data_IF_158602022931
#
_entry.id   IF_158602022931
#
_cell.length_a   1.000
_cell.length_b   1.000
_cell.length_c   1.000
_cell.angle_alpha   90.00
_cell.angle_beta   90.00
_cell.angle_gamma   90.00
#
_symmetry.space_group_name_H-M   'P 1'
#
loop_
_entity.id
_entity.type
_entity.pdbx_description
1 polymer ?
#
# COMPACT_ATOMS: atom_id res chain seq x y z
N UNK A 1 -10.13 43.74 11.77
CA UNK A 1 -11.64 44.34 11.71
C UNK A 1 -12.74 43.15 12.16
N UNK A 2 -13.39 43.88 12.90
CA UNK A 2 -14.21 42.27 13.63
C UNK A 2 -15.17 41.98 12.85
N UNK A 3 -15.20 40.77 12.68
CA UNK A 3 -16.17 39.95 12.15
C UNK A 3 -17.72 40.10 11.91
N UNK A 4 -18.33 40.91 12.44
CA UNK A 4 -19.94 41.13 12.78
C UNK A 4 -20.03 42.51 11.65
N UNK A 5 -19.26 42.91 11.49
CA UNK A 5 -19.56 44.23 10.09
C UNK A 5 -19.53 43.77 8.44
N UNK A 6 -18.81 42.91 8.15
CA UNK A 6 -18.83 41.96 6.95
C UNK A 6 -20.35 41.20 6.68
N UNK A 7 -20.68 40.94 8.04
CA UNK A 7 -22.31 39.81 7.67
C UNK A 7 -22.83 41.01 7.10
N UNK A 8 -23.87 42.31 8.27
CA UNK A 8 -23.88 42.86 7.66
C UNK A 8 -24.70 43.85 6.51
N UNK A 9 -23.16 43.71 5.65
CA UNK A 9 -22.73 44.14 3.93
C UNK A 9 -23.20 43.25 3.24
N UNK A 10 -23.24 41.90 3.79
CA UNK A 10 -23.58 40.75 2.90
C UNK A 10 -25.20 40.37 2.73
N UNK A 11 -25.93 40.60 3.54
CA UNK A 11 -27.34 40.25 3.47
C UNK A 11 -27.80 41.68 3.21
N UNK A 12 -27.25 42.91 3.06
CA UNK A 12 -27.83 43.70 2.65
C UNK A 12 -27.99 44.06 1.10
N UNK A 13 -26.49 43.65 0.94
CA UNK A 13 -26.16 43.40 -1.50
C UNK A 13 -27.13 41.92 -1.62
N UNK A 14 -27.16 41.10 -0.81
CA UNK A 14 -27.84 39.53 -1.56
C UNK A 14 -29.29 39.98 -1.23
N UNK A 15 -29.67 40.26 -0.23
CA UNK A 15 -30.99 40.31 0.78
C UNK A 15 -31.91 41.37 -0.14
N UNK A 16 -31.18 42.48 -0.79
CA UNK A 16 -31.77 43.75 -1.66
C UNK A 16 -32.03 43.37 -2.60
N UNK A 17 -31.68 42.69 -3.75
CA UNK A 17 -31.76 41.97 -5.11
C UNK A 17 -32.85 41.07 -5.46
N UNK A 18 -32.98 40.05 -4.21
CA UNK A 18 -33.66 39.02 -4.38
C UNK A 18 -34.86 39.09 -3.93
N UNK A 19 -35.45 40.38 -3.05
CA UNK A 19 -36.70 41.08 -2.67
C UNK A 19 -37.44 41.85 -3.90
N UNK A 20 -36.37 42.30 -4.72
CA UNK A 20 -36.82 42.91 -6.15
C UNK A 20 -37.75 41.74 -6.84
N UNK A 21 -36.55 40.81 -7.18
CA UNK A 21 -36.93 39.79 -7.86
C UNK A 21 -38.07 39.12 -7.65
N UNK A 22 -38.59 38.90 -6.31
CA UNK A 22 -39.99 38.33 -5.98
C UNK A 22 -40.91 39.46 -6.48
N UNK A 23 -41.25 40.95 -6.05
CA UNK A 23 -42.02 41.66 -6.35
C UNK A 23 -42.38 41.83 -8.44
N UNK A 24 -40.85 41.64 -9.29
CA UNK A 24 -41.59 41.43 -10.45
C UNK A 24 -42.23 40.41 -11.30
N UNK A 25 -43.15 39.13 -10.51
CA UNK A 25 -43.35 38.11 -11.20
C UNK A 25 -43.39 37.34 -12.26
N UNK A 26 -41.76 37.60 -12.07
CA UNK A 26 -41.32 36.67 -13.37
C UNK A 26 -41.03 34.82 -12.66
N UNK A 27 -41.54 33.96 -13.41
CA UNK A 27 -40.93 32.75 -13.95
C UNK A 27 -39.73 32.54 -13.63
N UNK A 28 -38.61 31.91 -12.78
CA UNK A 28 -37.25 32.01 -13.07
C UNK A 28 -36.73 30.93 -14.01
N UNK A 29 -36.66 30.96 -15.21
CA UNK A 29 -35.34 29.80 -16.16
C UNK A 29 -34.51 29.69 -15.40
N UNK A 30 -34.06 28.58 -15.96
CA UNK A 30 -32.58 28.12 -15.20
C UNK A 30 -31.39 28.49 -15.13
N UNK A 31 -31.06 29.91 -16.83
CA UNK A 31 -29.76 30.72 -16.65
C UNK A 31 -29.97 31.66 -15.50
N UNK A 32 -31.73 31.95 -15.26
CA UNK A 32 -31.07 33.39 -13.98
C UNK A 32 -30.13 32.54 -12.90
N UNK A 33 -30.72 31.55 -12.35
CA UNK A 33 -30.32 30.94 -11.36
C UNK A 33 -28.86 30.37 -11.37
N UNK A 34 -28.48 30.11 -12.40
CA UNK A 34 -27.09 30.14 -12.93
C UNK A 34 -26.22 31.38 -13.03
N UNK A 35 -26.75 32.51 -13.62
CA UNK A 35 -26.19 33.40 -13.35
C UNK A 35 -25.86 33.73 -11.85
N UNK A 36 -26.78 34.00 -10.66
CA UNK A 36 -26.72 34.44 -9.26
C UNK A 36 -25.65 33.98 -8.65
N UNK A 37 -25.55 32.21 -8.75
CA UNK A 37 -24.86 30.86 -8.53
C UNK A 37 -23.44 31.44 -9.02
N UNK A 38 -22.90 31.95 -10.29
CA UNK A 38 -21.77 32.65 -10.52
C UNK A 38 -21.45 33.71 -9.86
N UNK A 39 -22.53 34.58 -9.49
CA UNK A 39 -22.49 35.42 -8.87
C UNK A 39 -21.66 35.75 -7.43
N UNK A 40 -22.13 34.54 -6.58
CA UNK A 40 -22.01 34.48 -5.67
C UNK A 40 -20.54 33.37 -5.13
N UNK A 41 -20.64 32.42 -5.92
CA UNK A 41 -19.16 31.87 -6.09
C UNK A 41 -17.74 33.09 -6.21
N UNK A 42 -18.34 33.81 -7.49
CA UNK A 42 -16.97 34.86 -7.47
C UNK A 42 -16.97 35.74 -6.41
N UNK A 43 -17.99 36.25 -5.56
CA UNK A 43 -17.97 37.14 -4.22
C UNK A 43 -17.12 35.84 -2.65
N UNK A 44 -17.50 34.85 -3.10
CA UNK A 44 -16.90 34.12 -1.98
C UNK A 44 -14.88 33.96 -2.27
N UNK A 45 -14.75 33.50 -3.68
CA UNK A 45 -13.46 33.52 -4.30
C UNK A 45 -12.51 34.87 -3.77
N UNK A 46 -13.64 35.73 -3.34
CA UNK A 46 -12.62 37.17 -3.13
C UNK A 46 -12.52 36.80 -1.99
N UNK A 47 -13.07 37.01 -0.56
CA UNK A 47 -13.12 37.17 0.34
C UNK A 47 -12.21 35.72 0.55
N UNK A 48 -11.78 34.78 0.24
CA UNK A 48 -11.05 34.34 0.74
C UNK A 48 -9.15 34.44 0.61
N UNK A 49 -9.45 35.02 -1.03
CA UNK A 49 -8.02 35.81 -1.16
C UNK A 49 -8.15 37.02 -0.46
N UNK A 50 -8.50 37.96 0.03
CA UNK A 50 -8.84 38.75 1.32
C UNK A 50 -8.01 38.33 2.30
N UNK A 51 -8.43 37.37 2.74
CA UNK A 51 -8.26 36.85 4.02
C UNK A 51 -6.74 35.98 4.43
N UNK A 52 -6.53 35.30 2.92
CA UNK A 52 -5.23 34.62 3.00
C UNK A 52 -3.90 36.52 2.65
N UNK A 53 -4.36 36.99 2.76
CA UNK A 53 -3.45 38.37 2.91
C UNK A 53 -3.32 38.82 3.68
N UNK A 54 -4.16 38.67 4.99
CA UNK A 54 -4.03 39.57 6.58
C UNK A 54 -3.43 38.72 6.88
N UNK A 55 -2.61 37.47 6.43
CA UNK A 55 -2.31 36.39 7.75
C UNK A 55 -0.25 36.56 7.35
N UNK A 56 -0.02 37.28 6.78
CA UNK A 56 1.46 37.29 6.67
C UNK A 56 2.21 37.98 7.26
N UNK A 57 1.64 38.41 8.34
CA UNK A 57 2.61 39.33 9.56
C UNK A 57 2.54 38.69 11.01
N UNK A 58 2.60 37.39 11.11
CA UNK A 58 2.91 37.15 12.87
C UNK A 58 4.52 36.36 12.86
N UNK A 59 5.38 36.90 13.06
CA UNK A 59 6.55 36.33 13.66
C UNK A 59 6.37 35.74 14.82
N UNK A 60 6.60 34.83 15.05
CA UNK A 60 6.76 34.07 16.44
C UNK A 60 8.58 33.57 16.92
N UNK A 61 9.23 34.13 17.69
CA UNK A 61 10.56 33.92 18.14
C UNK A 61 10.17 32.42 19.61
N UNK A 62 10.76 31.58 19.22
CA UNK A 62 10.75 30.41 20.07
C UNK A 62 12.30 29.91 21.04
N UNK A 63 12.48 30.36 21.98
CA UNK A 63 13.40 29.54 23.01
C UNK A 63 13.23 28.20 23.36
N UNK A 64 14.30 27.25 23.75
CA UNK A 64 14.63 26.03 23.90
C UNK A 64 14.01 25.66 25.63
N UNK A 65 13.61 24.76 25.32
CA UNK A 65 14.21 23.51 26.86
C UNK A 65 12.53 23.16 27.86
N UNK A 66 12.61 22.10 27.85
CA UNK A 66 12.09 20.74 28.92
C UNK A 66 10.70 20.13 28.62
N UNK A 67 10.79 19.08 28.69
CA UNK A 67 9.75 18.44 28.91
C UNK A 67 8.89 18.61 29.72
N UNK A 68 7.03 18.14 29.11
CA UNK A 68 6.35 17.05 29.67
C UNK A 68 5.24 17.04 28.34
N UNK A 69 4.68 15.98 27.91
CA UNK A 69 4.09 15.89 26.87
C UNK A 69 2.33 15.73 27.72
N UNK A 70 2.35 16.79 27.88
CA UNK A 70 0.72 16.62 28.04
C UNK A 70 -0.17 17.41 26.86
N UNK A 71 -0.90 16.30 26.22
CA UNK A 71 -1.49 16.80 24.91
C UNK A 71 -2.96 17.27 25.65
N UNK A 72 -3.48 18.11 25.71
CA UNK A 72 -4.92 18.69 25.69
C UNK A 72 -5.00 19.66 24.54
N UNK A 73 -6.10 19.55 23.82
CA UNK A 73 -6.78 20.67 23.15
C UNK A 73 -7.52 19.45 22.00
N UNK A 74 -8.59 19.00 22.98
CA UNK A 74 -9.81 18.62 21.53
C UNK A 74 -10.67 19.46 20.13
N UNK A 75 -10.00 18.40 19.10
CA UNK A 75 -11.30 18.60 17.95
C UNK A 75 -11.28 16.65 17.52
N UNK A 76 -11.71 16.17 17.81
CA UNK A 76 -12.00 14.78 16.95
C UNK A 76 -11.15 13.67 16.98
N UNK A 77 -9.97 13.33 17.39
CA UNK A 77 -9.54 12.30 16.85
C UNK A 77 -10.49 10.82 16.58
N UNK A 78 -10.82 10.72 15.57
CA UNK A 78 -11.61 9.15 15.39
C UNK A 78 -10.97 8.22 16.29
N UNK A 79 -12.33 7.75 17.31
CA UNK A 79 -11.64 6.71 18.08
C UNK A 79 -10.69 5.41 18.01
N UNK A 80 -10.41 5.37 16.42
CA UNK A 80 -10.35 4.54 15.66
C UNK A 80 -8.54 4.47 15.43
N UNK A 81 -7.70 5.17 16.10
CA UNK A 81 -6.60 5.28 15.46
C UNK A 81 -5.57 5.41 16.88
N UNK A 82 -6.04 5.16 18.31
CA UNK A 82 -5.66 4.62 19.14
C UNK A 82 -4.19 3.83 19.22
N UNK A 83 -3.43 4.43 18.64
CA UNK A 83 -1.48 3.72 19.17
C UNK A 83 -1.12 3.49 20.16
N UNK A 84 -1.44 2.28 20.23
CA UNK A 84 -1.03 1.97 21.69
C UNK A 84 0.02 0.91 21.76
N UNK A 85 0.86 1.30 23.02
CA UNK A 85 2.67 0.37 22.91
C UNK A 85 2.16 -1.34 22.42
N UNK A 86 1.35 -1.35 21.65
CA UNK A 86 0.82 -2.93 21.79
C UNK A 86 1.92 -3.47 20.95
N UNK A 87 2.10 -4.44 21.11
CA UNK A 87 2.88 -5.13 20.24
C UNK A 87 2.06 -6.33 19.42
N UNK A 88 1.60 -6.72 18.14
CA UNK A 88 1.10 -7.63 17.51
C UNK A 88 2.13 -8.79 17.79
N UNK A 89 1.25 -9.91 17.60
CA UNK A 89 1.53 -11.61 18.20
C UNK A 89 2.18 -11.84 16.92
N UNK A 90 3.20 -12.98 16.81
CA UNK A 90 3.59 -13.62 16.01
C UNK A 90 2.55 -15.20 15.63
N UNK A 91 1.35 -14.60 15.73
CA UNK A 91 0.06 -15.32 15.49
C UNK A 91 0.45 -16.99 14.84
N UNK A 92 0.83 -16.81 13.78
CA UNK A 92 1.19 -17.73 12.51
C UNK A 92 2.70 -18.32 12.88
N UNK A 93 3.42 -17.89 13.96
CA UNK A 93 4.62 -18.97 14.66
C UNK A 93 4.73 -20.25 14.86
N UNK A 94 5.42 -21.00 14.19
CA UNK A 94 5.06 -22.86 14.97
C UNK A 94 4.13 -23.70 13.93
N UNK A 95 3.41 -22.57 13.13
CA UNK A 95 2.27 -23.58 11.73
C UNK A 95 2.97 -23.28 10.63
N UNK A 96 2.87 -21.75 10.51
CA UNK A 96 3.45 -21.52 9.19
C UNK A 96 5.09 -21.60 8.66
N UNK A 97 5.51 -21.31 9.47
CA UNK A 97 6.77 -20.83 9.77
C UNK A 97 7.67 -21.35 11.31
N UNK A 98 8.58 -21.45 11.37
CA UNK A 98 9.14 -22.01 12.89
C UNK A 98 8.99 -21.00 13.86
N UNK A 99 8.08 -21.55 15.07
CA UNK A 99 8.59 -20.57 16.28
C UNK A 99 9.85 -21.00 16.99
N UNK A 100 10.68 -21.71 16.50
CA UNK A 100 11.82 -21.43 17.37
C UNK A 100 12.76 -20.57 16.62
N UNK A 101 13.40 -20.04 17.34
CA UNK A 101 14.19 -18.71 16.91
C UNK A 101 15.82 -19.44 16.07
N UNK A 102 16.26 -19.91 16.49
CA UNK A 102 17.49 -20.61 16.23
C UNK A 102 17.24 -21.54 15.09
N UNK A 103 16.21 -22.55 14.88
CA UNK A 103 15.96 -23.01 13.19
C UNK A 103 15.36 -21.95 12.83
N UNK A 104 14.52 -21.05 12.94
CA UNK A 104 14.02 -20.12 11.72
C UNK A 104 15.48 -19.24 11.70
N UNK A 105 16.28 -18.86 12.45
CA UNK A 105 17.19 -18.08 11.69
C UNK A 105 18.44 -19.13 11.08
N UNK A 106 18.51 -20.38 11.05
CA UNK A 106 19.40 -21.41 10.27
C UNK A 106 18.37 -21.47 9.06
N UNK A 107 17.36 -22.11 8.63
CA UNK A 107 16.64 -22.09 7.55
C UNK A 107 16.63 -20.91 6.60
N UNK A 108 16.35 -20.15 7.24
CA UNK A 108 16.46 -18.51 6.61
C UNK A 108 18.10 -18.02 5.96
N UNK A 109 18.84 -18.13 6.69
CA UNK A 109 20.29 -17.84 6.18
C UNK A 109 20.54 -19.29 5.53
N UNK A 110 20.13 -20.34 5.26
CA UNK A 110 20.31 -21.76 4.29
C UNK A 110 19.96 -21.06 2.92
N UNK A 111 19.15 -20.67 2.84
CA UNK A 111 18.08 -20.25 1.92
C UNK A 111 18.55 -19.14 1.12
N UNK A 112 18.95 -17.72 2.24
CA UNK A 112 19.68 -16.77 1.26
C UNK A 112 20.98 -16.93 1.09
N UNK A 113 21.81 -17.62 1.59
CA UNK A 113 23.10 -18.04 1.41
C UNK A 113 23.28 -18.22 -0.08
N UNK A 114 21.93 -19.12 -0.53
CA UNK A 114 22.08 -20.18 -1.89
C UNK A 114 21.58 -19.04 -3.22
N UNK A 115 21.12 -17.94 -2.70
CA UNK A 115 21.07 -16.78 -3.45
C UNK A 115 22.23 -15.78 -4.08
N UNK A 116 22.45 -15.70 -5.30
CA UNK A 116 23.15 -14.37 -5.69
C UNK A 116 22.55 -12.78 -5.62
N UNK A 117 23.30 -11.73 -5.26
CA UNK A 117 22.68 -10.71 -5.64
C UNK A 117 22.96 -9.80 -6.97
N UNK A 118 21.65 -9.47 -7.82
CA UNK A 118 21.73 -8.69 -9.01
C UNK A 118 22.45 -7.46 -8.56
N UNK A 119 23.44 -6.72 -9.85
CA UNK A 119 23.65 -5.62 -9.64
C UNK A 119 21.96 -4.25 -9.93
N UNK A 120 22.80 -3.28 -8.74
CA UNK A 120 22.39 -2.11 -9.18
C UNK A 120 20.96 -1.78 -8.10
N UNK A 121 20.75 -0.82 -7.95
CA UNK A 121 19.43 -0.23 -6.40
C UNK A 121 18.22 -1.00 -6.40
N UNK A 122 17.72 -1.45 -5.80
CA UNK A 122 16.79 -2.34 -5.67
C UNK A 122 15.71 -1.72 -4.74
N UNK A 123 14.52 -0.89 -4.80
CA UNK A 123 13.64 -0.26 -4.34
C UNK A 123 12.31 -1.10 -4.01
N UNK A 124 12.02 -2.05 -4.72
CA UNK A 124 10.67 -3.04 -4.14
C UNK A 124 10.81 -4.25 -4.46
N UNK A 125 10.26 -5.38 -3.55
CA UNK A 125 10.15 -6.53 -4.12
C UNK A 125 8.93 -7.16 -4.26
N UNK A 126 8.70 -7.96 -4.99
CA UNK A 126 7.40 -8.98 -5.21
C UNK A 126 8.12 -10.48 -4.44
N UNK A 127 7.28 -10.86 -3.31
CA UNK A 127 7.55 -12.09 -2.56
C UNK A 127 6.19 -12.90 -1.92
N UNK A 128 6.65 -14.47 -2.27
CA UNK A 128 5.33 -15.12 -1.95
C UNK A 128 5.22 -15.35 -0.27
N UNK A 129 4.02 -15.31 -0.03
CA UNK A 129 3.42 -15.50 1.86
C UNK A 129 2.66 -16.81 1.84
N UNK A 130 2.95 -18.07 1.32
CA UNK A 130 2.47 -19.17 1.87
C UNK A 130 3.59 -19.32 3.36
N UNK A 131 3.36 -21.05 3.66
CA UNK A 131 3.82 -21.57 4.69
C UNK A 131 5.66 -21.56 3.90
N UNK A 132 6.52 -21.65 4.74
CA UNK A 132 8.03 -21.25 4.39
C UNK A 132 8.57 -22.78 3.67
N UNK A 133 8.02 -23.68 4.21
CA UNK A 133 8.43 -25.31 3.88
C UNK A 133 8.01 -25.40 2.11
N UNK A 134 7.22 -24.26 1.60
CA UNK A 134 6.47 -24.53 0.21
C UNK A 134 7.40 -22.96 -0.11
N UNK A 135 7.32 -22.11 0.15
CA UNK A 135 7.74 -20.98 -0.92
C UNK A 135 9.30 -20.60 -0.21
N UNK A 136 9.36 -20.73 0.98
CA UNK A 136 10.59 -20.20 1.78
C UNK A 136 11.72 -19.64 1.01
N UNK A 137 12.53 -20.78 -0.06
CA UNK A 137 13.54 -20.69 -0.82
C UNK A 137 13.44 -19.40 -1.96
N UNK A 138 12.03 -19.92 -2.37
CA UNK A 138 11.24 -18.61 -3.75
C UNK A 138 11.92 -17.37 -2.96
N UNK A 139 10.96 -16.87 -1.73
CA UNK A 139 11.20 -15.60 -1.14
C UNK A 139 12.37 -14.70 -1.06
N UNK A 140 13.64 -16.10 -0.72
CA UNK A 140 14.97 -15.92 -0.28
C UNK A 140 15.89 -14.89 -1.49
N UNK A 141 15.08 -15.15 -3.13
CA UNK A 141 15.26 -14.91 -3.94
C UNK A 141 15.41 -13.11 -4.37
N UNK A 142 13.89 -12.85 -3.52
CA UNK A 142 13.78 -11.38 -3.23
C UNK A 142 14.44 -10.83 -2.49
N UNK A 143 14.16 -11.13 -1.19
CA UNK A 143 14.93 -10.52 0.17
C UNK A 143 16.57 -10.35 0.23
N UNK A 144 17.30 -11.34 -0.29
CA UNK A 144 18.89 -11.35 -0.50
C UNK A 144 19.06 -10.16 -1.50
N UNK A 145 17.92 -9.41 -2.37
CA UNK A 145 18.75 -8.32 -3.01
C UNK A 145 18.01 -6.62 -2.04
N UNK A 146 17.95 -7.17 -1.08
CA UNK A 146 18.01 -5.78 -0.13
C UNK A 146 19.27 -5.64 0.38
N UNK A 147 19.77 -4.11 -0.02
CA UNK A 147 21.27 -3.65 0.74
C UNK A 147 20.54 -3.02 1.88
N UNK A 148 20.96 -3.41 3.18
CA UNK A 148 20.51 -3.65 4.53
C UNK A 148 20.89 -1.97 4.74
N UNK A 149 22.31 -1.74 4.71
CA UNK A 149 22.57 -0.49 5.05
C UNK A 149 22.29 1.04 4.41
N UNK A 150 20.81 1.00 3.44
CA UNK A 150 20.29 1.76 2.40
C UNK A 150 19.19 2.16 3.28
N UNK A 151 18.60 0.84 3.43
CA UNK A 151 17.10 0.59 3.99
C UNK A 151 16.76 1.07 5.49
N UNK A 152 16.05 2.10 6.29
CA UNK A 152 15.88 2.82 7.15
C UNK A 152 14.13 2.64 7.09
N UNK A 153 13.79 2.49 6.30
CA UNK A 153 11.69 1.96 6.37
C UNK A 153 11.31 1.39 4.87
N UNK A 154 10.42 -0.01 5.67
CA UNK A 154 9.94 -0.51 5.00
C UNK A 154 8.63 -1.00 4.74
N UNK A 155 7.84 -0.64 3.57
CA UNK A 155 6.44 -0.88 3.85
C UNK A 155 6.50 -2.20 3.22
N UNK A 156 5.23 -2.78 4.13
CA UNK A 156 5.02 -3.96 3.73
C UNK A 156 3.43 -4.12 3.36
N UNK A 157 2.52 -4.85 2.21
CA UNK A 157 1.71 -4.35 1.47
C UNK A 157 1.40 -5.61 1.28
N UNK A 158 0.34 -6.25 1.70
CA UNK A 158 -0.11 -7.49 1.87
C UNK A 158 -1.82 -7.52 1.55
N UNK A 159 -2.23 -8.77 1.09
CA UNK A 159 -3.69 -8.67 0.66
C UNK A 159 -4.13 -8.95 1.83
N UNK A 160 -5.67 -8.59 1.90
CA UNK A 160 -6.93 -9.36 3.01
C UNK A 160 -7.13 -10.53 2.60
N UNK A 161 -7.23 -11.68 3.17
CA UNK A 161 -8.19 -12.93 3.02
C UNK A 161 -9.04 -12.66 4.11
N UNK A 162 -8.80 -12.42 5.32
CA UNK A 162 -9.45 -12.67 6.76
C UNK A 162 -10.61 -11.61 6.49
N UNK A 163 -10.54 -10.24 6.08
CA UNK A 163 -11.32 -9.23 5.97
C UNK A 163 -11.85 -8.79 4.92
N UNK A 164 -13.24 -8.31 4.51
CA UNK A 164 -13.20 -7.86 3.40
C UNK A 164 -13.21 -6.13 3.79
N UNK A 165 -12.26 -5.45 2.96
CA UNK A 165 -11.65 -4.35 3.34
C UNK A 165 -12.17 -3.44 1.65
N UNK A 166 -12.64 -2.31 1.63
CA UNK A 166 -12.77 -1.83 0.25
C UNK A 166 -11.76 -0.34 0.43
N UNK A 167 -10.32 -0.84 0.31
CA UNK A 167 -9.15 0.19 0.24
C UNK A 167 -8.12 -0.44 1.31
N UNK A 168 -6.78 0.49 1.33
CA UNK A 168 -6.10 0.07 2.40
C UNK A 168 -6.72 0.65 3.99
N UNK A 169 -6.21 -0.79 5.04
CA UNK A 169 -6.05 -0.23 6.42
C UNK A 169 -4.48 -0.28 7.17
N UNK A 170 -4.31 0.43 8.49
CA UNK A 170 -2.91 0.60 8.50
C UNK A 170 -3.11 -0.03 10.23
N UNK A 171 -2.19 -0.45 10.47
CA UNK A 171 -1.55 -1.27 11.76
C UNK A 171 -1.93 0.12 12.89
N UNK A 172 -2.59 -0.23 13.87
CA UNK A 172 -2.71 0.34 15.30
C UNK A 172 -1.63 -0.59 16.74
N UNK A 173 -0.88 -1.03 16.10
CA UNK A 173 0.14 -1.94 17.27
C UNK A 173 1.47 -0.99 16.63
N UNK A 174 2.34 -0.67 18.12
CA UNK A 174 3.52 0.23 18.06
C UNK A 174 4.72 -0.93 17.58
N UNK A 175 4.67 -2.56 17.45
CA UNK A 175 5.67 -3.50 17.01
C UNK A 175 5.24 -4.31 16.51
N UNK A 176 5.49 -5.03 15.47
CA UNK A 176 5.57 -7.05 15.28
C UNK A 176 6.15 -8.03 15.50
N UNK A 177 5.72 -8.33 16.70
CA UNK A 177 6.39 -9.71 17.03
C UNK A 177 7.02 -10.89 16.03
N UNK A 178 8.16 -11.17 15.97
CA UNK A 178 8.54 -12.13 15.19
C UNK A 178 9.77 -13.08 16.40
N UNK A 179 9.72 -14.33 15.64
CA UNK A 179 10.84 -15.12 16.80
C UNK A 179 12.17 -14.70 16.68
N UNK A 180 12.75 -13.81 15.55
CA UNK A 180 13.88 -13.14 15.77
C UNK A 180 14.32 -11.81 16.64
N UNK A 181 13.07 -11.50 16.82
CA UNK A 181 12.97 -10.19 17.69
C UNK A 181 11.59 -9.07 17.02
N UNK A 182 11.35 -8.14 17.77
CA UNK A 182 10.32 -7.14 17.70
C UNK A 182 11.04 -6.13 16.34
N UNK A 183 10.07 -6.24 15.20
CA UNK A 183 10.07 -5.17 14.31
C UNK A 183 9.56 -3.72 14.71
N UNK A 184 10.01 -2.82 14.90
CA UNK A 184 8.96 -1.30 15.11
C UNK A 184 8.57 -0.67 14.16
N UNK A 185 7.14 0.04 14.30
CA UNK A 185 6.49 0.09 13.57
C UNK A 185 6.66 1.81 13.17
N UNK A 186 6.75 2.27 12.07
CA UNK A 186 7.13 4.06 12.09
C UNK A 186 5.94 4.26 12.35
N UNK A 187 5.68 5.33 13.83
CA UNK A 187 4.88 6.14 14.17
C UNK A 187 4.41 6.98 13.15
N UNK A 188 5.64 7.79 12.96
CA UNK A 188 5.41 9.19 12.30
C UNK A 188 4.66 8.51 10.25
N UNK A 189 5.30 8.24 9.82
CA UNK A 189 4.79 7.78 8.62
C UNK A 189 3.48 7.31 8.72
N UNK A 190 3.25 6.31 10.01
CA UNK A 190 1.49 5.36 10.06
C UNK A 190 0.69 6.90 10.22
N UNK A 191 1.01 7.92 10.96
CA UNK A 191 0.33 8.98 11.24
C UNK A 191 0.12 10.08 9.72
N UNK A 192 0.90 10.42 9.05
CA UNK A 192 1.24 10.83 7.58
C UNK A 192 0.25 9.89 6.76
N UNK A 193 0.18 8.84 7.27
CA UNK A 193 -0.78 8.03 5.48
C UNK A 193 -2.24 8.19 6.75
N UNK A 194 -2.43 8.39 7.86
CA UNK A 194 -3.85 8.36 8.69
C UNK A 194 -4.24 9.87 8.18
N UNK A 195 -3.71 10.76 8.24
CA UNK A 195 -4.08 12.38 8.09
C UNK A 195 -3.97 12.61 6.64
N UNK A 196 -4.32 11.44 5.14
CA UNK A 196 -4.61 11.25 4.10
C UNK A 196 -6.30 10.89 4.11
N UNK A 197 -6.94 10.19 5.02
CA UNK A 197 -7.82 10.01 5.30
C UNK A 197 -8.22 8.76 4.30
N UNK A 198 -7.03 8.54 3.67
CA UNK A 198 -7.50 7.36 2.52
C UNK A 198 -7.69 5.60 3.29
N UNK A 199 -7.65 6.07 4.39
CA UNK A 199 -6.88 4.15 5.09
C UNK A 199 -8.15 4.15 6.59
N UNK A 200 -7.93 2.76 6.90
CA UNK A 200 -8.93 2.50 7.82
C UNK A 200 -7.76 1.93 8.93
N UNK A 201 -8.04 1.75 10.30
CA UNK A 201 -7.50 0.81 11.02
C UNK A 201 -7.79 -0.46 11.27
N UNK A 202 -6.55 -1.20 11.40
CA UNK A 202 -6.96 -2.72 11.45
C UNK A 202 -7.28 -2.74 13.09
N UNK A 203 -8.40 -3.55 13.25
CA UNK A 203 -8.14 -4.50 14.52
C UNK A 203 -7.57 -5.21 14.43
N UNK A 204 -6.29 -5.63 15.85
CA UNK A 204 -6.03 -6.16 16.40
C UNK A 204 -5.82 -7.87 16.07
N UNK A 205 -6.95 -8.17 16.61
CA UNK A 205 -7.84 -9.21 16.00
C UNK A 205 -7.72 -9.72 14.60
N UNK A 206 -8.11 -9.07 13.77
CA UNK A 206 -8.23 -9.12 12.28
C UNK A 206 -6.83 -9.34 11.55
N UNK A 207 -5.88 -8.13 12.15
CA UNK A 207 -4.63 -8.26 11.90
C UNK A 207 -3.66 -9.23 12.65
N UNK A 208 -3.92 -9.75 13.27
CA UNK A 208 -3.08 -11.35 13.77
C UNK A 208 -3.79 -12.42 13.52
N UNK A 209 -5.16 -12.32 12.90
CA UNK A 209 -5.27 -13.63 11.73
C UNK A 209 -4.76 -13.44 10.28
N UNK A 210 -4.34 -12.45 10.14
CA UNK A 210 -3.89 -12.00 8.66
C UNK A 210 -2.27 -12.74 8.81
N UNK A 211 -2.09 -13.29 7.79
CA UNK A 211 -0.81 -13.70 7.69
C UNK A 211 0.38 -13.40 6.46
N UNK A 212 -0.45 -12.63 5.54
CA UNK A 212 -0.12 -11.54 4.31
C UNK A 212 1.43 -11.29 4.54
N UNK A 213 1.03 -9.94 5.67
CA UNK A 213 2.23 -9.37 5.90
C UNK A 213 2.79 -10.09 6.64
N UNK A 214 2.39 -10.75 7.95
CA UNK A 214 3.19 -11.45 8.84
C UNK A 214 4.51 -12.10 7.95
N UNK A 215 4.23 -13.04 7.07
CA UNK A 215 4.95 -13.76 6.54
C UNK A 215 6.01 -12.92 5.81
N UNK A 216 6.20 -12.14 5.72
CA UNK A 216 7.48 -11.24 5.41
C UNK A 216 8.42 -10.54 6.72
N UNK A 217 7.48 -10.78 7.91
CA UNK A 217 8.29 -10.00 9.09
C UNK A 217 9.35 -10.80 9.62
N UNK A 218 10.02 -12.19 9.35
CA UNK A 218 10.86 -13.08 9.89
C UNK A 218 12.35 -12.72 8.85
N UNK A 219 11.80 -12.39 7.47
CA UNK A 219 12.62 -12.51 6.59
C UNK A 219 13.17 -11.08 6.52
N UNK A 220 12.54 -9.86 6.84
CA UNK A 220 13.14 -8.33 7.22
C UNK A 220 13.87 -8.54 8.37
N UNK A 221 13.70 -9.15 9.47
CA UNK A 221 14.22 -9.47 10.72
C UNK A 221 15.68 -9.90 10.38
N UNK A 222 15.64 -10.97 9.83
CA UNK A 222 16.51 -11.56 9.36
C UNK A 222 17.77 -11.04 8.30
N UNK A 223 17.20 -10.36 7.45
CA UNK A 223 17.80 -9.26 6.25
C UNK A 223 19.04 -8.22 6.91
N UNK A 224 17.60 -7.55 7.68
CA UNK A 224 18.29 -5.49 8.17
C UNK A 224 18.56 -5.69 9.33
N UNK A 225 18.44 -6.92 10.22
CA UNK A 225 18.14 -7.30 11.60
C UNK A 225 17.33 -6.75 12.74
N UNK A 226 17.34 -5.78 13.55
CA UNK A 226 16.61 -5.44 14.68
C UNK A 226 16.94 -3.55 14.83
N UNK A 227 18.05 -2.97 14.41
CA UNK A 227 18.47 -1.92 15.39
C UNK A 227 18.43 -0.41 14.14
N UNK A 228 18.05 -0.77 12.86
CA UNK A 228 18.31 0.32 11.76
C UNK A 228 17.49 0.54 11.06
N UNK A 229 15.93 -0.11 11.08
CA UNK A 229 15.00 0.18 10.38
C UNK A 229 13.60 -0.09 11.21
N UNK A 230 12.32 0.48 10.75
CA UNK A 230 11.16 0.48 10.79
C UNK A 230 10.03 0.13 9.95
N UNK A 231 9.08 -0.72 10.29
CA UNK A 231 8.16 -1.11 9.30
C UNK A 231 6.53 -0.37 9.33
N UNK A 232 6.29 -0.37 8.01
CA UNK A 232 4.83 -0.02 7.75
C UNK A 232 4.08 -0.81 6.92
N UNK A 233 3.09 -1.13 8.24
CA UNK A 233 2.38 -2.88 7.49
C UNK A 233 1.12 -2.32 6.75
N UNK A 234 0.29 -2.08 5.96
CA UNK A 234 -0.18 -2.24 5.06
C UNK A 234 -0.88 -2.60 4.29
N UNK A 235 -2.26 -3.63 4.63
CA UNK A 235 -3.32 -4.02 4.76
C UNK A 235 -4.37 -3.87 3.60
N UNK A 236 -4.18 -3.96 2.04
CA UNK A 236 -4.79 -3.80 0.79
C UNK A 236 -5.98 -4.87 0.54
N UNK A 237 -7.22 -4.06 0.48
CA UNK A 237 -8.61 -5.01 0.86
C UNK A 237 -8.55 -4.76 -1.03
N UNK A 238 -9.97 -5.25 -1.45
CA UNK A 238 -10.40 -4.81 -2.93
C UNK A 238 -9.96 -3.47 -3.24
N UNK A 239 -9.38 -2.94 -4.30
CA UNK A 239 -9.55 -1.85 -5.14
C UNK A 239 -9.85 -1.63 -6.08
N UNK A 240 -11.28 -0.89 -6.37
CA UNK A 240 -11.26 -0.20 -7.61
C UNK A 240 -10.16 0.85 -8.49
N UNK A 241 -10.15 1.00 -9.67
CA UNK A 241 -8.97 1.28 -10.94
C UNK A 241 -8.68 2.89 -9.80
N UNK A 242 -10.02 3.78 -9.36
CA UNK A 242 -9.71 5.00 -8.80
C UNK A 242 -8.83 4.44 -7.29
N UNK A 243 -9.16 3.92 -6.80
CA UNK A 243 -8.57 3.78 -5.22
C UNK A 243 -7.56 3.09 -5.51
N UNK A 244 -6.91 2.18 -6.63
CA UNK A 244 -5.48 1.91 -6.88
C UNK A 244 -4.88 3.42 -7.98
N UNK A 245 -4.96 4.04 -8.60
CA UNK A 245 -4.47 5.81 -8.46
C UNK A 245 -4.39 6.31 -7.46
N UNK A 246 -5.09 6.19 -6.45
CA UNK A 246 -5.01 6.92 -5.16
C UNK A 246 -4.20 6.21 -4.60
N UNK A 247 -4.60 5.46 -4.72
CA UNK A 247 -3.12 4.59 -3.69
C UNK A 247 -1.57 4.54 -4.12
N UNK A 248 -1.85 4.75 -5.23
CA UNK A 248 0.14 4.47 -5.96
C UNK A 248 0.33 5.95 -5.55
N UNK A 249 -0.77 7.16 -6.24
CA UNK A 249 -0.02 8.58 -5.96
C UNK A 249 0.48 8.81 -4.24
N UNK A 250 -0.50 8.25 -3.37
CA UNK A 250 0.39 8.03 -1.87
C UNK A 250 1.26 7.90 -1.80
N UNK A 251 1.27 6.49 -2.60
CA UNK A 251 2.98 5.80 -2.60
C UNK A 251 4.24 6.23 -3.02
N UNK A 252 3.73 6.69 -4.12
CA UNK A 252 4.75 7.21 -5.15
C UNK A 252 5.72 8.45 -4.29
N UNK A 253 5.41 8.96 -3.79
CA UNK A 253 6.36 10.10 -2.58
C UNK A 253 7.02 9.69 -1.95
N UNK A 254 6.67 8.40 -1.32
CA UNK A 254 7.53 7.26 -0.19
C UNK A 254 8.51 6.06 -1.27
N UNK A 255 7.73 5.70 -2.51
CA UNK A 255 9.06 5.11 -3.25
C UNK A 255 10.06 5.99 -3.92
N UNK A 256 9.83 7.13 -4.22
CA UNK A 256 11.00 8.43 -4.51
C UNK A 256 12.15 8.22 -3.23
N UNK A 257 11.73 8.41 -1.94
CA UNK A 257 12.69 8.31 -0.83
C UNK A 257 13.79 7.51 -0.94
N UNK A 258 15.05 7.76 -1.47
CA UNK A 258 16.23 6.38 -1.18
C UNK A 258 16.05 5.70 -0.06
N UNK A 259 15.50 6.11 1.00
CA UNK A 259 15.75 5.18 2.43
C UNK A 259 14.77 4.32 2.96
N UNK A 260 13.77 4.58 2.13
CA UNK A 260 12.71 3.64 1.92
C UNK A 260 12.47 2.29 1.03
N UNK A 261 11.78 0.87 1.82
CA UNK A 261 11.41 -0.18 0.67
C UNK A 261 10.60 -0.21 0.10
N UNK A 262 9.76 -1.46 -0.64
CA UNK A 262 8.79 -1.62 -0.25
C UNK A 262 8.69 -3.20 -0.73
N UNK A 263 8.14 -4.14 0.28
CA UNK A 263 7.42 -5.53 -0.16
C UNK A 263 6.16 -5.72 -0.39
N UNK A 264 5.98 -6.17 -1.51
CA UNK A 264 4.86 -6.61 -2.09
C UNK A 264 4.54 -8.11 -1.70
N UNK A 265 3.57 -8.41 -1.20
CA UNK A 265 3.05 -9.83 -0.93
C UNK A 265 2.55 -10.46 -1.91
N UNK A 266 2.97 -11.30 -2.30
CA UNK A 266 1.82 -12.23 -3.45
C UNK A 266 2.40 -13.35 -3.73
N UNK A 267 1.47 -14.59 -3.72
CA UNK A 267 1.48 -15.53 -4.45
C UNK A 267 0.77 -15.37 -5.59
N UNK A 268 1.04 -15.90 -6.51
CA UNK A 268 0.26 -16.51 -7.65
C UNK A 268 -0.40 -17.50 -7.94
N UNK A 269 -0.76 -18.12 -8.95
CA UNK A 269 -1.61 -18.85 -9.54
C UNK A 269 -1.98 -19.99 -8.13
N UNK A 270 -3.53 -19.82 -7.65
CA UNK A 270 -3.52 -20.95 -6.99
C UNK A 270 -5.12 -21.55 -8.03
N UNK A 271 -4.08 -22.70 -8.22
CA UNK A 271 -5.16 -23.54 -9.52
C UNK A 271 -5.55 -25.14 -8.62
N UNK A 272 -6.62 -25.29 -8.97
CA UNK A 272 -7.87 -26.45 -8.88
C UNK A 272 -8.80 -26.27 -8.24
N UNK A 273 -9.85 -27.45 -8.00
CA UNK A 273 -11.16 -27.39 -7.66
C UNK A 273 -11.45 -26.67 -6.30
N UNK A 274 -10.65 -26.81 -5.32
CA UNK A 274 -10.51 -26.15 -4.09
C UNK A 274 -10.32 -24.47 -4.21
N UNK A 275 -10.03 -23.97 -5.20
CA UNK A 275 -9.94 -22.75 -5.44
C UNK A 275 -10.70 -22.40 -6.32
N UNK A 276 -11.66 -22.98 -6.80
CA UNK A 276 -12.56 -22.87 -7.75
C UNK A 276 -11.83 -22.15 -9.27
N UNK A 277 -10.87 -22.49 -10.06
CA UNK A 277 -10.26 -21.76 -10.38
C UNK A 277 -9.46 -22.97 -10.95
N UNK A 278 -10.02 -23.56 -12.25
CA UNK A 278 -9.13 -24.72 -13.00
C UNK A 278 -8.60 -24.73 -14.92
N UNK A 279 -8.07 -23.37 -15.13
CA UNK A 279 -8.85 -22.94 -16.20
C UNK A 279 -7.10 -24.22 -17.16
N UNK A 280 -7.55 -25.22 -18.12
CA UNK A 280 -6.36 -25.49 -18.82
C UNK A 280 -7.32 -26.00 -20.31
N UNK A 281 -6.71 -26.46 -21.10
CA UNK A 281 -7.04 -26.82 -22.36
C UNK A 281 -6.15 -28.06 -22.48
N UNK A 282 -7.94 -29.35 -22.63
CA UNK A 282 -7.57 -30.86 -22.86
C UNK A 282 -6.66 -30.56 -24.34
N UNK A 283 -6.76 -29.62 -25.34
CA UNK A 283 -5.88 -29.38 -26.72
C UNK A 283 -4.37 -29.24 -26.58
N UNK A 284 -4.00 -28.58 -25.55
CA UNK A 284 -2.63 -28.64 -25.22
C UNK A 284 -1.59 -29.58 -25.14
N UNK A 285 -0.80 -29.86 -26.05
CA UNK A 285 0.58 -30.43 -25.84
C UNK A 285 1.24 -30.25 -24.26
N UNK A 286 0.95 -29.42 -23.65
CA UNK A 286 1.88 -29.19 -21.92
C UNK A 286 0.58 -30.06 -21.27
N UNK A 287 1.56 -30.68 -20.24
CA UNK A 287 0.65 -31.19 -19.14
C UNK A 287 0.49 -29.87 -18.30
N UNK A 288 -0.79 -29.69 -17.16
CA UNK A 288 -1.75 -28.89 -16.22
C UNK A 288 -0.29 -28.12 -16.05
N UNK A 289 0.49 -28.43 -14.84
CA UNK A 289 1.39 -27.36 -14.53
C UNK A 289 2.33 -26.45 -15.30
N UNK A 290 2.37 -26.95 -16.49
CA UNK A 290 3.67 -26.15 -17.36
C UNK A 290 2.56 -25.42 -18.21
N UNK A 291 1.06 -25.32 -18.23
CA UNK A 291 0.15 -24.46 -18.34
C UNK A 291 -0.47 -23.57 -17.49
N UNK A 292 -0.09 -24.27 -16.27
CA UNK A 292 -0.33 -23.07 -14.95
C UNK A 292 1.24 -22.35 -15.10
N UNK A 293 2.14 -22.73 -15.62
CA UNK A 293 3.76 -21.74 -15.68
C UNK A 293 3.61 -20.41 -16.77
N UNK A 294 3.12 -21.14 -18.06
CA UNK A 294 2.71 -19.95 -18.74
C UNK A 294 1.82 -18.54 -18.83
N UNK A 295 0.55 -19.78 -18.04
CA UNK A 295 -0.20 -18.33 -16.99
C UNK A 295 0.60 -17.29 -16.56
N UNK A 296 1.15 -17.99 -15.74
CA UNK A 296 1.57 -16.91 -14.77
C UNK A 296 2.56 -16.16 -15.24
N UNK A 297 3.27 -17.24 -16.21
CA UNK A 297 4.71 -16.06 -16.68
C UNK A 297 3.67 -14.87 -17.56
N UNK A 298 3.04 -15.35 -18.53
CA UNK A 298 2.14 -14.23 -18.66
C UNK A 298 2.06 -13.09 -17.92
N UNK A 299 2.22 -13.13 -16.74
CA UNK A 299 1.37 -12.18 -15.54
C UNK A 299 2.54 -12.05 -15.05
N UNK A 300 3.68 -12.15 -14.87
CA UNK A 300 5.02 -11.67 -14.88
C UNK A 300 5.53 -10.74 -15.70
N UNK A 301 4.93 -11.05 -16.77
CA UNK A 301 5.71 -10.38 -18.19
C UNK A 301 4.79 -9.22 -18.22
N UNK A 302 3.01 -9.04 -17.71
CA UNK A 302 2.60 -8.00 -17.82
C UNK A 302 3.05 -6.79 -16.66
N UNK A 303 3.51 -7.30 -15.46
CA UNK A 303 4.22 -6.63 -13.94
C UNK A 303 5.65 -6.24 -14.43
N UNK A 304 6.33 -6.70 -15.28
CA UNK A 304 7.36 -6.41 -15.89
C UNK A 304 7.85 -5.42 -16.64
N UNK A 305 6.39 -5.10 -17.35
CA UNK A 305 6.32 -4.05 -17.91
C UNK A 305 6.17 -2.81 -17.52
N UNK A 306 6.02 -2.76 -15.83
CA UNK A 306 5.51 -1.67 -15.01
C UNK A 306 4.22 -0.58 -15.73
N UNK A 307 3.21 -1.15 -16.64
CA UNK A 307 2.41 -0.82 -17.36
C UNK A 307 1.23 -1.37 -16.12
N UNK A 308 0.18 -0.23 -15.62
CA UNK A 308 -0.76 -0.79 -14.94
C UNK A 308 -1.78 -1.05 -15.77
N UNK A 309 -2.46 -1.00 -16.87
CA UNK A 309 -3.10 -1.38 -17.90
C UNK A 309 -2.86 -2.81 -18.62
N UNK A 310 -1.75 -2.80 -19.07
CA UNK A 310 -1.03 -4.16 -19.39
C UNK A 310 -1.99 -5.56 -18.01
N UNK A 311 -1.02 -5.09 -16.93
CA UNK A 311 -1.62 -6.13 -16.14
C UNK A 311 -3.18 -6.17 -15.30
N UNK A 312 -3.54 -5.22 -15.79
CA UNK A 312 -5.20 -4.80 -15.53
C UNK A 312 -5.95 -6.06 -16.24
N UNK A 313 -5.21 -5.75 -17.75
CA UNK A 313 -5.85 -6.57 -18.93
C UNK A 313 -5.80 -7.65 -18.94
N UNK A 314 -4.47 -8.39 -18.34
CA UNK A 314 -4.17 -10.07 -18.36
C UNK A 314 -4.94 -10.24 -17.34
N UNK A 315 -5.45 -9.94 -15.87
CA UNK A 315 -5.83 -10.39 -14.94
C UNK A 315 -8.05 -10.19 -15.23
N UNK A 316 -8.16 -9.48 -15.77
CA UNK A 316 -9.90 -9.34 -16.49
C UNK A 316 -9.86 -10.60 -17.76
N UNK A 317 -9.07 -11.11 -18.48
CA UNK A 317 -8.62 -12.03 -19.51
C UNK A 317 -8.76 -13.23 -18.91
N UNK A 318 -8.32 -13.53 -17.93
CA UNK A 318 -7.73 -14.81 -17.14
C UNK A 318 -8.34 -14.81 -16.13
N UNK A 319 -8.90 -13.93 -15.50
CA UNK A 319 -8.85 -14.22 -14.12
C UNK A 319 -8.28 -15.00 -13.15
N UNK A 320 -6.78 -14.89 -13.34
CA UNK A 320 -5.73 -15.70 -12.43
C UNK A 320 -5.80 -15.27 -10.98
N UNK A 321 -5.68 -16.32 -10.22
CA UNK A 321 -5.68 -15.73 -8.74
C UNK A 321 -4.76 -15.56 -7.80
N UNK A 322 -3.97 -14.29 -8.50
CA UNK A 322 -3.21 -14.01 -7.87
C UNK A 322 -3.52 -13.17 -6.69
N UNK A 323 -3.19 -13.96 -5.80
CA UNK A 323 -3.48 -13.16 -4.43
C UNK A 323 -3.26 -11.88 -4.04
N UNK A 324 -2.18 -11.57 -4.47
CA UNK A 324 -1.46 -9.59 -4.35
C UNK A 324 -1.78 -9.41 -5.15
N UNK A 325 -2.58 -9.68 -6.19
CA UNK A 325 -3.21 -8.28 -7.25
C UNK A 325 -3.12 -7.02 -7.14
N UNK A 326 -3.79 -6.69 -6.03
CA UNK A 326 -4.18 -5.25 -5.35
C UNK A 326 -2.70 -4.57 -4.96
N UNK A 327 -1.93 -5.15 -4.17
CA UNK A 327 -0.56 -4.66 -3.99
C UNK A 327 0.00 -4.89 -5.00
N UNK A 328 0.24 -5.57 -5.96
CA UNK A 328 0.71 -5.47 -7.08
C UNK A 328 0.14 -4.23 -7.75
N UNK A 329 -0.71 -4.15 -8.06
CA UNK A 329 -1.50 -2.66 -9.22
C UNK A 329 -0.96 -1.47 -8.66
N UNK A 330 -0.95 -1.30 -6.70
CA UNK A 330 -0.76 -0.14 -6.54
C UNK A 330 0.89 -0.08 -6.57
N UNK A 331 1.42 -1.46 -6.45
CA UNK A 331 3.26 -0.91 -7.05
C UNK A 331 3.50 -0.12 -8.36
N UNK A 332 2.57 -1.08 -9.07
CA UNK A 332 2.93 -0.62 -10.63
C UNK A 332 2.27 0.79 -11.11
N UNK A 333 1.12 1.23 -10.46
CA UNK A 333 0.89 2.89 -10.29
C UNK A 333 1.51 3.84 -9.18
N UNK A 334 2.55 3.17 -8.21
CA UNK A 334 3.20 4.21 -7.61
C UNK A 334 4.49 4.18 -8.27
N UNK A 335 5.50 3.54 -9.23
CA UNK A 335 6.12 3.62 -10.29
C UNK A 335 5.57 4.12 -11.37
N UNK A 336 4.47 3.79 -11.79
CA UNK A 336 4.57 4.95 -13.04
C UNK A 336 4.13 6.86 -12.32
N UNK A 337 3.66 6.85 -11.15
CA UNK A 337 3.57 8.21 -10.60
C UNK A 337 5.25 8.91 -10.35
N UNK A 338 5.91 7.66 -10.06
CA UNK A 338 7.76 7.98 -9.60
C UNK A 338 8.18 9.10 -11.05
N UNK A 339 8.23 7.74 -11.93
CA UNK A 339 8.53 7.61 -13.13
C UNK A 339 7.92 9.48 -13.93
N UNK A 340 6.79 9.80 -13.77
CA UNK A 340 6.68 10.62 -14.66
C UNK A 340 6.86 12.12 -13.26
N UNK A 341 7.08 11.99 -12.16
CA UNK A 341 8.29 12.95 -11.24
C UNK A 341 9.58 12.74 -11.16
N UNK A 342 10.25 11.88 -11.47
CA UNK A 342 11.34 12.22 -11.65
C UNK A 342 11.87 11.83 -12.85
N UNK A 343 13.50 11.65 -13.56
CA UNK A 343 14.07 11.41 -14.49
C UNK A 343 14.98 9.74 -14.36
N UNK A 344 14.44 8.87 -13.87
CA UNK A 344 14.96 7.64 -13.48
C UNK A 344 14.09 6.77 -14.46
N UNK A 345 15.08 5.84 -14.75
CA UNK A 345 14.70 4.15 -15.41
C UNK A 345 14.35 3.19 -14.43
N UNK A 346 13.41 2.65 -14.41
CA UNK A 346 13.17 1.43 -13.60
C UNK A 346 12.72 0.19 -14.54
N UNK A 347 13.06 -0.89 -14.14
CA UNK A 347 13.08 -2.59 -14.32
C UNK A 347 12.71 -3.08 -13.18
N UNK A 348 11.60 -4.13 -13.65
CA UNK A 348 11.45 -4.73 -12.92
C UNK A 348 11.41 -6.45 -13.01
N UNK A 349 12.31 -6.96 -12.43
CA UNK A 349 12.98 -8.55 -12.61
C UNK A 349 12.20 -9.52 -11.42
N UNK A 350 11.83 -10.93 -12.35
CA UNK A 350 11.56 -11.85 -11.56
C UNK A 350 12.49 -12.55 -11.50
N UNK A 351 12.47 -13.09 -10.11
CA UNK A 351 14.05 -13.61 -10.05
C UNK A 351 14.07 -15.02 -10.08
N UNK A 352 13.17 -15.97 -9.61
CA UNK A 352 12.64 -17.28 -9.42
C UNK A 352 11.19 -17.58 -9.50
N UNK A 353 10.99 -18.58 -9.93
CA UNK A 353 9.80 -19.03 -9.96
C UNK A 353 9.54 -20.64 -9.50
N UNK A 354 8.20 -20.68 -8.65
CA UNK A 354 8.35 -22.02 -8.45
C UNK A 354 6.35 -22.52 -8.14
N UNK A 355 6.42 -23.64 -8.01
CA UNK A 355 5.16 -24.21 -7.72
C UNK A 355 4.98 -25.22 -6.87
N UNK A 356 4.30 -25.56 -5.97
CA UNK A 356 3.81 -25.98 -4.69
C UNK A 356 4.03 -27.87 -4.93
N UNK A 357 3.74 -27.69 -6.10
CA UNK A 357 3.65 -28.96 -6.77
C UNK A 357 3.49 -29.13 -8.10
N UNK A 358 3.61 -30.36 -9.24
CA UNK A 358 3.12 -30.39 -10.68
C UNK A 358 2.21 -30.97 -10.74
N UNK A 359 0.95 -30.14 -10.74
CA UNK A 359 -0.08 -30.61 -11.26
C UNK A 359 -0.67 -31.28 -12.35
N UNK A 360 -0.78 -32.51 -13.06
CA UNK A 360 -1.07 -33.55 -13.70
C UNK A 360 -2.45 -33.90 -14.49
N UNK A 361 -3.34 -33.97 -12.98
CA UNK A 361 -4.79 -34.13 -13.07
C UNK A 361 -5.58 -33.57 -12.74
N UNK A 362 -6.98 -33.02 -12.95
CA UNK A 362 -8.01 -32.23 -12.59
C UNK A 362 -8.40 -32.47 -10.89
N UNK A 363 -7.92 -33.67 -10.02
CA UNK A 363 -7.97 -33.75 -8.91
C UNK A 363 -7.14 -33.25 -8.56
N UNK A 364 -5.63 -32.66 -9.09
CA UNK A 364 -4.61 -31.72 -8.08
C UNK A 364 -4.87 -30.36 -7.15
N UNK A 365 -4.30 -30.05 -7.17
CA UNK A 365 -4.15 -28.50 -6.85
C UNK A 365 -2.69 -27.73 -6.63
N UNK A 366 -2.10 -26.80 -7.08
CA UNK A 366 -1.40 -26.44 -6.36
C UNK A 366 -1.15 -24.89 -6.00
N UNK A 367 -0.05 -24.34 -5.65
CA UNK A 367 0.20 -22.70 -5.34
C UNK A 367 1.21 -22.02 -6.03
N UNK A 368 1.59 -21.51 -7.14
CA UNK A 368 2.61 -20.89 -7.73
C UNK A 368 3.78 -19.65 -6.77
N UNK A 369 4.49 -19.38 -7.05
CA UNK A 369 5.42 -18.59 -6.03
C UNK A 369 6.13 -17.89 -6.90
N UNK A 370 6.64 -16.47 -6.98
CA UNK A 370 7.05 -15.92 -7.77
C UNK A 370 8.15 -14.69 -6.95
N UNK A 371 9.88 -15.24 -7.17
CA UNK A 371 9.81 -13.71 -6.22
C UNK A 371 10.66 -12.60 -7.55
N UNK A 372 10.82 -11.17 -6.92
CA UNK A 372 11.05 -10.46 -8.33
C UNK A 372 11.47 -8.73 -7.58
N UNK A 373 12.24 -8.35 -8.36
CA UNK A 373 13.00 -7.32 -7.53
C UNK A 373 12.65 -5.67 -8.82
N UNK A 374 12.20 -4.65 -8.48
CA UNK A 374 12.02 -3.39 -9.15
C UNK A 374 13.37 -2.71 -8.81
N UNK A 375 14.42 -2.69 -10.01
CA UNK A 375 15.86 -1.72 -9.94
C UNK A 375 15.28 -0.69 -10.78
N UNK A 376 16.13 0.66 -9.49
CA UNK A 376 15.90 1.96 -10.55
C UNK A 376 17.41 2.47 -10.19
N UNK A 377 17.41 3.33 -11.34
CA UNK A 377 18.72 3.42 -12.26
C UNK A 377 18.33 4.88 -12.50
N UNK A 378 19.48 5.91 -11.69
CA UNK A 378 19.78 7.42 -12.06
C UNK A 378 19.94 7.62 -13.89
N UNK A 379 18.85 8.57 -14.49
CA UNK A 379 19.28 8.37 -15.73
C UNK A 379 20.21 9.29 -16.29
#
# INVERSE_FOLDING_TARGET
MSGPLLVDSLEETIGGDLRRHQKAGAKSNSQTLCFYLHKIHQSIISLIHGFLRSSQHIKLRVPLETSIFGMNHSNGVSTGWIVDNRVRSASHAGSWYSGDAGDLNNQLENWLKQVKKSPGIVKAIISPHAGYSYCGETAAYAFKQITPNKVKRVFVLGPSHVVFLNGCALTTCAKYRTPLGDLVVDQKINAELVATEAFEPMSVRNEEAEHSIEMQMPFLAKVLGHSNFTIIPVLVGSLSQSKQHQYGKIFAKYLADPDNFFVISSDFCHWGQRFHYTPHSNHSSKSIHEQISDLDHRGMTAITSLNPPVFNDYLKETQNTICGRNPISVMLQAAEYFRQMNNHTAEFKFLRYSQSNSCRSLSDSSVSYAAGALFIQPK
#
